data_IF_146230092729
#
_entry.id   IF_146230092729
#
_cell.length_a   1.000
_cell.length_b   1.000
_cell.length_c   1.000
_cell.angle_alpha   90.00
_cell.angle_beta   90.00
_cell.angle_gamma   90.00
#
_symmetry.space_group_name_H-M   'P 1'
#
loop_
_entity.id
_entity.type
_entity.pdbx_description
1 polymer ?
#
# COMPACT_ATOMS: atom_id res chain seq x y z
N UNK A 1 -7.03 35.29 -12.00
CA UNK A 1 -6.34 33.65 -11.66
C UNK A 1 -7.29 32.95 -10.94
N UNK A 2 -7.28 31.62 -11.14
CA UNK A 2 -8.22 30.30 -10.58
C UNK A 2 -7.30 30.55 -9.28
N UNK A 3 -7.47 30.02 -8.00
CA UNK A 3 -6.71 29.68 -6.81
C UNK A 3 -6.57 28.42 -6.88
N UNK A 4 -5.32 28.05 -6.36
CA UNK A 4 -4.70 26.56 -6.66
C UNK A 4 -5.57 26.24 -5.82
N UNK A 5 -6.03 24.80 -6.48
CA UNK A 5 -7.02 24.32 -5.69
C UNK A 5 -6.31 22.92 -4.98
N UNK A 6 -6.46 22.54 -3.98
CA UNK A 6 -5.82 21.78 -3.15
C UNK A 6 -6.25 20.27 -3.52
N UNK A 7 -5.42 19.36 -3.46
CA UNK A 7 -5.42 18.35 -3.94
C UNK A 7 -6.84 18.20 -3.24
N UNK A 8 -7.65 17.22 -3.93
CA UNK A 8 -8.67 16.42 -2.57
C UNK A 8 -8.36 15.40 -2.08
N UNK A 9 -8.89 15.74 -0.90
CA UNK A 9 -8.54 14.02 -0.35
C UNK A 9 -9.71 12.99 -0.63
N UNK A 10 -9.39 11.53 0.08
CA UNK A 10 -9.50 10.55 -1.05
C UNK A 10 -10.88 10.69 -0.19
N UNK A 11 -11.29 10.76 0.95
CA UNK A 11 -12.36 10.81 1.45
C UNK A 11 -13.82 11.93 0.77
N UNK A 12 -13.29 12.77 -0.02
CA UNK A 12 -14.53 14.00 -0.93
C UNK A 12 -14.29 13.15 -2.68
N UNK A 13 -13.53 11.86 -2.22
CA UNK A 13 -13.51 11.12 -3.83
C UNK A 13 -15.36 10.48 -3.82
N UNK A 14 -15.77 9.96 -5.34
CA UNK A 14 -16.94 9.24 -5.24
C UNK A 14 -16.65 7.98 -4.78
N UNK A 15 -17.76 7.21 -3.45
CA UNK A 15 -17.17 6.38 -2.71
C UNK A 15 -16.23 4.93 -3.46
N UNK A 16 -16.75 4.96 -4.67
CA UNK A 16 -16.28 3.77 -5.47
C UNK A 16 -14.85 3.53 -5.60
N UNK A 17 -14.32 4.65 -5.92
CA UNK A 17 -12.88 5.08 -5.99
C UNK A 17 -12.00 5.15 -4.78
N UNK A 18 -12.75 5.25 -3.36
CA UNK A 18 -12.10 5.26 -2.66
C UNK A 18 -10.95 4.18 -2.64
N UNK A 19 -9.95 4.07 -2.33
CA UNK A 19 -8.98 2.16 -1.58
C UNK A 19 -9.82 1.34 -1.09
N UNK A 20 -10.65 1.69 0.27
CA UNK A 20 -10.93 0.62 0.84
C UNK A 20 -12.18 0.53 0.50
N UNK A 21 -13.28 1.22 -0.15
CA UNK A 21 -14.67 1.12 -0.61
C UNK A 21 -14.17 0.35 -1.80
N UNK A 22 -13.33 0.22 -2.48
CA UNK A 22 -13.13 -0.28 -4.03
C UNK A 22 -12.81 -1.78 -3.74
N UNK A 23 -11.71 -1.81 -2.82
CA UNK A 23 -11.55 -3.09 -1.85
C UNK A 23 -12.64 -3.95 -1.93
N UNK A 24 -13.74 -3.19 -1.15
CA UNK A 24 -15.09 -3.50 -0.84
C UNK A 24 -15.83 -4.48 -1.66
N UNK A 25 -15.65 -3.18 -2.67
CA UNK A 25 -16.58 -3.85 -3.98
C UNK A 25 -16.18 -4.46 -5.05
N UNK A 26 -14.91 -4.22 -5.21
CA UNK A 26 -14.14 -4.99 -6.35
C UNK A 26 -13.42 -5.91 -6.43
N UNK A 27 -12.72 -5.86 -4.62
CA UNK A 27 -11.94 -7.20 -4.35
C UNK A 27 -10.87 -6.60 -4.81
N UNK A 28 -9.52 -7.43 -3.96
CA UNK A 28 -8.01 -6.77 -3.74
C UNK A 28 -7.33 -6.39 -5.11
N UNK A 29 -7.39 -7.60 -6.26
CA UNK A 29 -7.01 -7.24 -7.37
C UNK A 29 -7.28 -6.46 -8.65
N UNK A 30 -8.31 -5.81 -7.99
CA UNK A 30 -8.66 -4.48 -8.11
C UNK A 30 -7.80 -3.33 -8.33
N UNK A 31 -6.99 -3.27 -7.39
CA UNK A 31 -6.37 -2.08 -6.80
C UNK A 31 -5.09 -2.19 -7.33
N UNK A 32 -4.33 -1.23 -7.72
CA UNK A 32 -2.69 -1.01 -8.11
C UNK A 32 -1.45 -1.20 -6.52
N UNK A 33 -0.71 -1.41 -7.31
CA UNK A 33 0.21 -1.61 -5.93
C UNK A 33 -0.29 -0.36 -5.01
N UNK A 34 -0.33 0.96 -5.14
CA UNK A 34 -0.34 1.97 -4.72
C UNK A 34 -1.49 2.21 -3.83
N UNK A 35 -2.68 1.92 -4.25
CA UNK A 35 -3.86 1.98 -4.07
C UNK A 35 -4.05 1.02 -2.69
N UNK A 36 -3.13 0.26 -2.55
CA UNK A 36 -2.90 -1.05 -1.86
C UNK A 36 -2.15 -0.23 -0.34
N UNK A 37 -1.54 0.33 -0.50
CA UNK A 37 -0.27 1.00 0.55
C UNK A 37 -1.15 1.95 1.00
N UNK A 38 -2.27 2.82 -0.06
CA UNK A 38 -3.30 4.36 0.43
C UNK A 38 -3.79 3.11 1.66
N UNK A 39 -4.23 2.38 1.66
CA UNK A 39 -5.35 1.62 2.56
C UNK A 39 -4.51 1.92 3.99
N UNK A 40 -3.39 1.20 3.76
CA UNK A 40 -2.45 1.25 5.18
C UNK A 40 -1.78 2.90 5.54
N UNK A 41 -1.90 3.69 4.48
CA UNK A 41 -1.53 4.92 5.02
C UNK A 41 -2.66 6.08 5.41
N UNK A 42 -4.07 5.49 4.98
CA UNK A 42 -5.26 5.93 5.18
C UNK A 42 -5.09 7.77 4.99
N UNK A 43 -4.29 8.56 4.94
CA UNK A 43 -4.53 9.75 5.45
C UNK A 43 -3.16 10.51 4.24
N UNK A 44 -2.89 11.13 3.00
CA UNK A 44 -2.05 11.33 2.48
C UNK A 44 -1.57 12.89 3.09
N UNK A 45 -0.29 13.77 2.71
CA UNK A 45 -0.10 15.00 3.15
C UNK A 45 -0.35 15.92 2.45
N UNK A 46 -0.13 17.50 2.65
CA UNK A 46 -1.02 18.59 2.15
C UNK A 46 -0.49 18.63 0.89
N UNK A 47 -1.32 18.65 -0.33
CA UNK A 47 -1.49 18.40 -1.89
C UNK A 47 -1.05 16.91 -2.05
N UNK A 48 -0.93 16.01 -1.11
CA UNK A 48 -1.03 14.62 -1.98
C UNK A 48 -1.97 13.64 -1.26
N UNK A 49 -2.53 13.05 -2.19
CA UNK A 49 -3.88 11.93 -1.64
C UNK A 49 -3.26 10.81 -0.81
N UNK A 50 -3.13 9.60 -0.49
CA UNK A 50 -2.59 8.82 0.28
C UNK A 50 -2.21 7.69 -1.09
N UNK A 51 -2.55 8.19 -2.12
CA UNK A 51 -2.41 7.18 -3.16
C UNK A 51 -1.22 8.17 -3.71
N UNK A 52 -1.08 9.37 -3.49
CA UNK A 52 0.40 9.54 -4.10
C UNK A 52 1.42 8.95 -2.89
N UNK A 53 1.51 8.78 -2.11
CA UNK A 53 2.39 9.09 -0.99
C UNK A 53 2.92 7.43 -1.07
N UNK A 54 1.64 6.64 -1.37
CA UNK A 54 2.20 4.87 -1.75
C UNK A 54 3.26 5.09 -3.05
N UNK A 55 2.99 5.92 -3.80
CA UNK A 55 3.08 5.90 -5.19
C UNK A 55 4.46 6.11 -5.42
N UNK A 56 4.72 6.95 -4.71
CA UNK A 56 6.65 7.91 -3.99
C UNK A 56 6.79 6.37 -3.38
N UNK A 57 6.16 5.97 -2.64
CA UNK A 57 7.28 5.02 -1.10
C UNK A 57 7.82 3.93 -2.76
N UNK A 58 6.86 3.49 -3.57
CA UNK A 58 6.81 2.60 -4.61
C UNK A 58 8.09 3.24 -5.82
N UNK A 59 7.99 4.23 -5.97
CA UNK A 59 9.22 4.61 -6.49
C UNK A 59 10.48 4.66 -6.00
N UNK A 60 10.73 5.41 -4.31
CA UNK A 60 11.81 5.52 -3.52
C UNK A 60 12.21 3.95 -4.29
N UNK A 61 11.78 3.09 -3.50
CA UNK A 61 12.30 1.58 -3.47
C UNK A 61 12.82 0.83 -4.46
N UNK A 62 12.55 1.35 -5.41
CA UNK A 62 13.27 0.90 -6.50
C UNK A 62 12.22 0.57 -7.82
N UNK A 63 10.34 0.69 -7.25
CA UNK A 63 9.62 0.53 -8.61
C UNK A 63 9.01 -0.52 -8.33
N UNK A 64 9.02 -1.13 -7.22
CA UNK A 64 7.76 -2.29 -6.99
C UNK A 64 7.46 -2.56 -5.41
N UNK A 65 6.84 -3.56 -4.88
CA UNK A 65 6.41 -3.91 -3.99
C UNK A 65 7.59 -5.01 -3.20
N UNK A 66 8.23 -5.62 -4.20
CA UNK A 66 8.83 -6.26 -3.90
C UNK A 66 10.27 -5.99 -3.35
N UNK A 67 10.45 -4.38 -4.07
CA UNK A 67 11.95 -3.95 -3.66
C UNK A 67 11.91 -3.64 -2.21
N UNK A 68 10.37 -3.20 -1.75
CA UNK A 68 10.01 -2.73 -0.25
C UNK A 68 9.66 -3.57 0.68
N UNK A 69 9.94 -5.25 0.30
CA UNK A 69 9.47 -6.20 1.23
C UNK A 69 10.57 -6.62 2.31
N UNK A 70 12.01 -6.22 2.12
CA UNK A 70 12.98 -6.75 2.68
C UNK A 70 13.43 -5.75 3.68
N UNK A 71 12.63 -4.58 3.53
CA UNK A 71 12.92 -3.46 4.32
C UNK A 71 12.93 -3.10 5.54
N UNK A 72 13.76 -2.82 6.46
CA UNK A 72 13.57 -2.64 8.11
C UNK A 72 12.20 -1.20 7.99
N UNK A 73 11.47 -1.27 8.73
CA UNK A 73 10.97 0.10 10.01
C UNK A 73 11.58 1.03 9.03
N UNK A 74 12.75 1.52 9.55
CA UNK A 74 13.28 2.69 9.36
C UNK A 74 13.85 2.92 8.38
N UNK A 75 13.81 1.69 7.04
CA UNK A 75 14.09 1.92 5.74
C UNK A 75 12.66 2.67 5.36
N UNK A 76 11.24 1.85 5.50
CA UNK A 76 9.91 2.04 5.02
C UNK A 76 9.75 3.53 5.53
N UNK A 77 10.06 3.93 6.91
CA UNK A 77 9.83 5.25 6.91
C UNK A 77 10.07 6.33 6.07
N UNK A 78 11.31 6.22 5.77
CA UNK A 78 12.26 7.15 4.53
C UNK A 78 12.16 7.07 3.34
N UNK A 79 10.66 6.09 2.88
CA UNK A 79 10.74 6.24 1.38
C UNK A 79 9.64 7.35 1.09
N UNK A 80 8.73 8.09 2.22
CA UNK A 80 7.81 9.23 1.68
C UNK A 80 7.81 10.06 3.05
N UNK A 81 7.75 11.19 2.81
CA UNK A 81 6.88 11.94 4.17
C UNK A 81 5.78 11.61 4.30
N UNK A 82 5.30 11.59 5.72
CA UNK A 82 4.19 10.96 5.75
C UNK A 82 4.05 9.72 6.27
N UNK A 83 5.15 9.06 6.17
CA UNK A 83 4.75 7.59 7.06
C UNK A 83 5.68 7.95 7.43
N UNK A 84 4.95 7.53 9.04
CA UNK A 84 5.16 7.67 10.64
C UNK A 84 5.18 6.48 10.98
N UNK A 85 5.81 5.92 11.90
CA UNK A 85 6.23 4.99 12.71
C UNK A 85 5.04 4.14 12.33
N UNK A 86 3.96 4.11 13.11
CA UNK A 86 3.07 3.18 12.68
C UNK A 86 2.85 2.80 11.88
N UNK A 87 2.37 3.53 10.62
CA UNK A 87 2.35 2.81 9.63
C UNK A 87 3.50 1.95 8.73
N UNK A 88 4.66 2.40 8.78
CA UNK A 88 5.50 1.76 8.72
C UNK A 88 5.71 0.12 9.23
N UNK A 89 5.43 0.30 10.76
CA UNK A 89 5.04 -0.57 11.30
C UNK A 89 3.73 -1.88 10.44
N UNK A 90 2.93 -1.84 10.30
CA UNK A 90 1.56 -1.95 9.48
C UNK A 90 2.45 -2.86 8.58
N UNK A 91 2.89 -1.80 7.70
CA UNK A 91 3.85 -2.05 6.13
C UNK A 91 4.48 -3.41 6.54
N UNK A 92 5.58 -3.19 7.43
CA UNK A 92 6.26 -3.82 7.56
C UNK A 92 5.46 -5.22 7.93
N UNK A 93 4.11 -5.63 8.84
CA UNK A 93 4.09 -6.41 9.25
C UNK A 93 3.65 -7.23 8.15
N UNK A 94 2.87 -6.42 7.14
CA UNK A 94 2.07 -7.04 6.37
C UNK A 94 2.60 -7.98 5.40
N UNK A 95 4.11 -7.05 4.67
CA UNK A 95 5.25 -7.85 4.00
C UNK A 95 5.76 -9.51 4.38
N UNK A 96 6.12 -9.38 6.30
CA UNK A 96 6.25 -10.65 6.50
C UNK A 96 5.39 -10.92 6.66
N UNK A 97 3.47 -11.12 7.27
CA UNK A 97 2.45 -11.76 6.14
C UNK A 97 2.65 -12.61 4.95
N UNK A 98 2.98 -11.98 4.05
CA UNK A 98 3.06 -12.08 2.94
C UNK A 98 4.02 -13.05 2.60
N UNK A 99 5.37 -12.65 3.03
CA UNK A 99 6.70 -14.04 2.99
C UNK A 99 6.04 -15.13 4.01
N UNK A 100 5.44 -15.11 5.07
CA UNK A 100 4.93 -16.43 5.63
C UNK A 100 4.02 -17.30 4.38
N UNK A 101 3.42 -16.68 4.02
CA UNK A 101 2.22 -16.89 3.06
C UNK A 101 2.99 -17.76 2.11
N UNK A 102 3.69 -17.08 1.48
CA UNK A 102 4.63 -17.75 0.32
C UNK A 102 5.05 -18.33 0.93
N UNK A 103 5.80 -19.00 1.93
CA UNK A 103 6.64 -20.14 2.30
C UNK A 103 5.66 -21.63 2.47
N UNK A 104 4.27 -20.98 3.17
CA UNK A 104 3.41 -21.76 3.82
C UNK A 104 2.99 -22.82 2.41
N UNK A 105 2.42 -21.56 1.64
CA UNK A 105 1.81 -22.44 0.31
C UNK A 105 2.63 -23.03 -0.25
N UNK A 106 4.42 -22.48 -0.39
CA UNK A 106 5.20 -23.45 -1.00
C UNK A 106 5.09 -24.66 -0.40
N UNK A 107 5.50 -24.99 0.83
CA UNK A 107 5.50 -25.84 1.85
C UNK A 107 4.58 -27.04 1.18
N UNK A 108 3.09 -26.26 1.44
CA UNK A 108 2.18 -27.38 1.30
C UNK A 108 1.53 -27.81 -0.17
N UNK A 109 1.84 -26.90 -1.10
CA UNK A 109 1.70 -26.81 -2.51
C UNK A 109 1.73 -29.15 -2.97
N UNK A 110 2.74 -29.04 -2.75
CA UNK A 110 2.72 -31.06 -3.09
C UNK A 110 1.63 -31.40 -2.44
N UNK A 111 1.32 -31.05 -0.91
CA UNK A 111 0.49 -31.75 -0.42
C UNK A 111 -1.06 -31.70 -0.94
N UNK A 112 -0.66 -30.33 -1.43
CA UNK A 112 -2.50 -30.45 -1.20
C UNK A 112 -3.03 -30.42 -2.79
N UNK A 113 -2.00 -31.40 -3.20
CA UNK A 113 -2.30 -31.42 -4.76
C UNK A 113 -3.30 -32.61 -4.72
N UNK A 114 -4.17 -32.55 -5.40
CA UNK A 114 -5.23 -33.63 -4.98
C UNK A 114 -5.26 -34.45 -6.10
N UNK A 115 -5.32 -34.76 -6.06
CA UNK A 115 -4.43 -35.52 -7.17
C UNK A 115 -5.78 -34.85 -7.10
#
# INVERSE_FOLDING_TARGET
MLPRVATPKIKDWPEEERPREKLMHRGADALSDAELLAIFLRTGTPGRTAIDVGDEMIKAAGGSLARMAPMTVKELRKLAKGVGLAKACEMAAAFEVGKRLARQTAQSEPLGTPE
#
